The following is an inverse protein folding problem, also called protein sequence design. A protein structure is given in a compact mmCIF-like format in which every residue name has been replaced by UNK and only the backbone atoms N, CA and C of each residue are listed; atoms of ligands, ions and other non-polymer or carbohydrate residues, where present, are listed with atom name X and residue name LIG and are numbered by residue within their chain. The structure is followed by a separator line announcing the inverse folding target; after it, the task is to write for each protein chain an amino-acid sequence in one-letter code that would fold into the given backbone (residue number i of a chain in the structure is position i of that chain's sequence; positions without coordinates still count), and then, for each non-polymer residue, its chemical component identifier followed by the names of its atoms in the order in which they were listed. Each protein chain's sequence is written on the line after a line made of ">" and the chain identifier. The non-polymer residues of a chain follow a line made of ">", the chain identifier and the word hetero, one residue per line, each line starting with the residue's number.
data_IF_003483754727
#
_entry.id   IF_003483754727
#
_cell.length_a   1.000
_cell.length_b   1.000
_cell.length_c   1.000
_cell.angle_alpha   90.00
_cell.angle_beta   90.00
_cell.angle_gamma   90.00
#
_symmetry.space_group_name_H-M   'P 1'
#
loop_
_entity.id
_entity.type
_entity.pdbx_description
1 polymer ?
#
# COMPACT_ATOMS: atom_id res chain seq x y z
N UNK A 1 -1.09 4.21 8.87
CA UNK A 1 -1.66 3.28 8.77
C UNK A 1 -2.86 2.86 9.49
N UNK A 2 -3.95 1.93 8.63
CA UNK A 2 -4.93 1.97 9.26
C UNK A 2 -5.80 0.49 9.23
N UNK A 3 -6.07 -0.36 10.08
CA UNK A 3 -6.65 -1.46 9.91
C UNK A 3 -8.38 -1.48 9.54
N UNK A 4 -8.66 -2.32 8.38
CA UNK A 4 -9.83 -2.11 7.83
C UNK A 4 -10.84 -3.70 8.36
N UNK A 5 -9.86 -4.56 8.94
CA UNK A 5 -10.32 -6.03 9.44
C UNK A 5 -10.53 -6.06 11.07
N UNK A 6 -10.93 -7.07 11.53
CA UNK A 6 -11.74 -7.39 12.69
C UNK A 6 -10.35 -7.55 13.86
N UNK A 7 -9.37 -7.57 13.24
CA UNK A 7 -7.41 -7.85 14.06
C UNK A 7 -7.62 -6.48 14.76
N UNK A 8 -8.47 -5.43 14.41
CA UNK A 8 -8.46 -3.86 14.66
C UNK A 8 -8.88 -3.77 16.05
N UNK A 9 -9.10 -4.73 16.57
CA UNK A 9 -9.81 -4.87 18.35
C UNK A 9 -11.23 -3.71 17.91
N UNK A 10 -11.85 -3.92 17.44
CA UNK A 10 -13.40 -2.94 17.19
C UNK A 10 -14.18 -3.62 16.16
N UNK A 11 -15.20 -3.26 15.95
CA UNK A 11 -16.15 -3.64 14.69
C UNK A 11 -15.49 -3.02 13.27
N UNK A 12 -15.39 -3.73 12.59
CA UNK A 12 -14.62 -3.88 11.06
C UNK A 12 -15.43 -2.38 10.63
N UNK A 13 -14.65 -1.09 10.10
CA UNK A 13 -14.44 -0.08 9.69
C UNK A 13 -15.12 -0.01 7.99
N UNK A 14 -14.52 -1.25 7.47
CA UNK A 14 -15.17 -1.87 6.29
C UNK A 14 -15.53 -3.40 7.03
N UNK A 15 -16.97 -3.60 6.21
CA UNK A 15 -16.76 -4.87 6.20
C UNK A 15 -16.40 -5.79 5.27
N UNK A 16 -14.85 -6.06 5.84
CA UNK A 16 -14.56 -7.05 4.52
C UNK A 16 -15.38 -7.87 4.23
N UNK A 17 -15.11 -8.25 3.36
CA UNK A 17 -16.31 -9.20 2.42
C UNK A 17 -15.62 -10.80 2.43
N UNK A 18 -14.58 -10.75 2.94
CA UNK A 18 -13.64 -11.75 3.08
C UNK A 18 -13.06 -12.26 3.98
N UNK A 19 -13.84 -13.45 4.57
CA UNK A 19 -12.96 -13.75 6.14
C UNK A 19 -11.36 -14.21 5.89
N UNK A 20 -10.82 -14.68 4.49
CA UNK A 20 -9.57 -14.95 4.63
C UNK A 20 -8.69 -13.76 4.25
N UNK A 21 -8.93 -12.68 4.12
CA UNK A 21 -8.04 -11.29 3.81
C UNK A 21 -8.24 -10.62 5.07
N UNK A 22 -7.13 -10.08 5.74
CA UNK A 22 -6.89 -8.80 6.52
C UNK A 22 -6.29 -8.08 5.46
N UNK A 23 -6.73 -6.53 5.95
CA UNK A 23 -6.81 -5.19 5.10
C UNK A 23 -5.99 -4.15 5.84
N UNK A 24 -5.43 -3.32 5.03
CA UNK A 24 -5.02 -1.94 5.77
C UNK A 24 -5.04 -0.97 4.93
N UNK A 25 -5.49 -0.04 5.18
CA UNK A 25 -5.82 1.45 4.93
C UNK A 25 -4.70 3.18 4.96
N UNK A 26 -3.82 3.53 4.32
CA UNK A 26 -3.55 4.49 4.16
C UNK A 26 -4.16 5.91 3.20
N UNK A 27 -4.68 7.03 3.81
CA UNK A 27 -4.90 7.90 2.79
C UNK A 27 -3.23 9.18 2.75
N UNK A 28 -3.50 8.91 1.65
CA UNK A 28 -2.51 10.35 0.45
C UNK A 28 -2.79 11.76 0.76
N UNK A 29 -1.81 13.01 0.45
CA UNK A 29 -2.60 14.21 -0.21
C UNK A 29 -0.90 14.41 -0.96
N UNK A 30 -0.69 14.12 -2.63
CA UNK A 30 0.40 14.52 -3.07
C UNK A 30 0.38 16.01 -3.39
N UNK A 31 -0.60 17.19 -2.80
CA UNK A 31 0.50 18.50 -2.16
C UNK A 31 1.18 18.53 -1.81
N UNK A 32 1.63 17.56 -0.37
CA UNK A 32 2.57 17.66 0.32
C UNK A 32 3.75 17.19 -0.08
N UNK A 33 3.85 16.04 -1.23
CA UNK A 33 4.91 15.32 -1.76
C UNK A 33 4.46 13.94 -1.67
N UNK A 34 5.18 13.25 -2.60
CA UNK A 34 5.27 11.74 -2.98
C UNK A 34 5.01 10.92 -1.69
N UNK A 35 4.36 9.64 -1.90
CA UNK A 35 3.84 9.18 -0.87
C UNK A 35 4.66 7.87 -1.02
N UNK A 36 5.96 7.12 0.38
CA UNK A 36 5.58 5.43 -0.30
C UNK A 36 4.90 4.32 0.80
N UNK A 37 4.93 3.59 0.26
CA UNK A 37 4.27 2.29 0.97
C UNK A 37 5.37 1.17 0.93
N UNK A 38 5.48 0.55 2.02
CA UNK A 38 6.43 -0.64 1.92
C UNK A 38 6.02 -1.30 3.31
N UNK A 39 5.85 -2.49 3.04
CA UNK A 39 5.67 -3.62 4.10
C UNK A 39 6.68 -4.57 4.02
N UNK A 40 7.60 -4.32 5.15
CA UNK A 40 8.36 -5.40 5.31
C UNK A 40 7.90 -7.03 5.28
N UNK A 41 8.33 -8.19 5.11
CA UNK A 41 8.17 -9.40 5.09
C UNK A 41 7.75 -10.07 3.87
N UNK A 42 7.32 -11.18 4.16
CA UNK A 42 6.21 -11.82 3.27
C UNK A 42 5.17 -13.38 3.79
N UNK A 43 4.56 -12.83 3.11
CA UNK A 43 2.94 -13.42 3.33
C UNK A 43 2.54 -13.85 1.85
N UNK A 44 1.20 -15.27 2.56
CA UNK A 44 1.03 -16.13 1.19
C UNK A 44 0.91 -15.02 0.02
N UNK A 45 0.39 -13.98 0.20
CA UNK A 45 -0.22 -13.08 -0.73
C UNK A 45 -0.84 -12.07 -0.55
N UNK A 46 -0.35 -10.70 -1.58
CA UNK A 46 -0.30 -9.14 -0.75
C UNK A 46 -0.58 -9.20 -1.87
N UNK A 47 -1.94 -7.67 -2.28
CA UNK A 47 -2.13 -6.66 -3.19
C UNK A 47 -2.58 -5.79 -2.78
N UNK A 48 -2.20 -4.81 -3.27
CA UNK A 48 -2.32 -3.04 -3.09
C UNK A 48 -3.37 -2.57 -4.28
N UNK A 49 -4.31 -1.79 -3.94
CA UNK A 49 -5.26 -0.64 -4.78
C UNK A 49 -5.46 0.44 -4.08
N UNK A 50 -4.84 1.41 -5.21
CA UNK A 50 -5.00 2.80 -5.60
C UNK A 50 -6.18 3.36 -5.88
N UNK A 51 -7.23 4.22 -4.73
CA UNK A 51 -8.10 4.63 -4.74
C UNK A 51 -8.06 6.23 -4.88
N UNK A 52 -8.65 7.18 -5.83
CA UNK A 52 -9.22 8.44 -5.49
C UNK A 52 -9.97 9.00 -5.17
N UNK A 53 -9.94 10.35 -4.73
CA UNK A 53 -11.35 10.51 -4.02
C UNK A 53 -12.64 10.75 -4.27
N UNK A 54 -12.74 10.20 -5.03
CA UNK A 54 -13.92 9.49 -6.03
C UNK A 54 -14.47 7.84 -5.38
N UNK A 55 -13.39 7.32 -4.93
CA UNK A 55 -13.34 5.73 -4.87
C UNK A 55 -13.24 5.02 -5.55
N UNK A 56 -12.90 5.94 -7.07
CA UNK A 56 -12.57 4.74 -8.39
C UNK A 56 -11.31 4.16 -7.83
N UNK A 57 -11.01 2.46 -8.33
CA UNK A 57 -9.56 2.17 -8.60
C UNK A 57 -8.89 2.31 -9.59
N UNK A 58 -7.65 3.37 -9.32
CA UNK A 58 -6.93 3.67 -10.63
C UNK A 58 -5.87 3.21 -10.92
N UNK A 59 -5.35 2.06 -9.56
CA UNK A 59 -4.49 1.18 -10.19
C UNK A 59 -4.21 0.07 -8.98
N UNK A 60 -3.68 -0.94 -9.59
CA UNK A 60 -3.74 -2.43 -8.58
C UNK A 60 -2.60 -3.02 -8.96
N UNK A 61 -1.84 -3.71 -7.96
CA UNK A 61 -0.90 -4.92 -8.32
C UNK A 61 -0.78 -5.66 -7.21
N UNK A 62 0.48 -6.67 -7.09
CA UNK A 62 0.46 -7.35 -6.30
C UNK A 62 1.85 -7.78 -6.13
N UNK A 63 2.16 -9.04 -5.07
CA UNK A 63 3.43 -9.72 -5.02
C UNK A 63 4.19 -10.27 -6.19
N UNK A 64 3.56 -10.79 -6.68
CA UNK A 64 4.25 -10.96 -8.30
C UNK A 64 4.68 -10.45 -9.16
N UNK A 65 3.92 -9.20 -9.20
CA UNK A 65 4.53 -8.02 -10.08
C UNK A 65 5.41 -7.51 -9.43
N UNK A 66 5.84 -7.16 -7.99
CA UNK A 66 6.90 -6.50 -7.18
C UNK A 66 8.06 -7.38 -7.15
N UNK A 67 9.40 -6.44 -7.04
CA UNK A 67 10.51 -6.88 -7.27
C UNK A 67 11.08 -7.88 -5.80
N UNK A 68 11.20 -9.01 -5.72
CA UNK A 68 11.44 -9.88 -5.12
C UNK A 68 10.37 -10.38 -4.02
N UNK A 69 8.81 -9.75 -4.27
CA UNK A 69 7.68 -10.02 -3.72
C UNK A 69 7.20 -9.28 -2.55
N UNK A 70 8.61 -8.02 -2.26
CA UNK A 70 7.88 -7.49 -1.48
C UNK A 70 7.33 -6.30 -1.42
N UNK A 71 6.76 -5.49 -0.57
CA UNK A 71 5.62 -4.14 -0.73
C UNK A 71 6.84 -3.09 -0.79
N UNK A 72 6.71 -2.48 -1.67
CA UNK A 72 8.08 -1.23 -1.83
C UNK A 72 6.78 -0.57 -3.18
N UNK A 73 6.57 0.46 -2.52
CA UNK A 73 5.77 1.14 -3.70
C UNK A 73 5.62 2.75 -3.85
N UNK A 74 5.98 3.63 -4.39
CA UNK A 74 5.49 5.48 -4.32
C UNK A 74 4.35 5.48 -5.12
N UNK A 75 3.72 6.54 -5.15
CA UNK A 75 2.80 7.20 -5.53
C UNK A 75 2.65 8.62 -5.26
N UNK A 76 2.93 8.82 -7.10
CA UNK A 76 2.73 10.67 -7.20
C UNK A 76 2.33 10.91 -8.25
N UNK A 77 2.47 12.41 -8.56
CA UNK A 77 1.62 12.87 -9.38
C UNK A 77 2.96 13.27 -10.66
N UNK A 78 2.06 12.92 -12.00
CA UNK A 78 3.02 12.91 -13.40
C UNK A 78 4.43 14.58 -13.19
N UNK A 79 3.69 15.66 -12.68
CA UNK A 79 5.02 16.51 -11.96
C UNK A 79 5.92 15.81 -11.51
N UNK A 80 6.07 15.17 -10.00
CA UNK A 80 6.94 14.84 -9.23
C UNK A 80 7.34 13.71 -9.86
N UNK A 81 6.65 12.73 -10.98
CA UNK A 81 7.69 11.65 -11.28
C UNK A 81 9.00 12.40 -11.81
N UNK A 82 8.94 13.38 -12.83
CA UNK A 82 9.47 14.57 -13.47
C UNK A 82 10.84 14.59 -12.91
N UNK A 83 10.70 14.82 -11.34
CA UNK A 83 11.98 14.82 -10.76
C UNK A 83 12.43 13.99 -10.19
N UNK A 84 11.89 12.77 -10.04
CA UNK A 84 12.37 11.52 -9.55
C UNK A 84 13.00 10.66 -10.71
N UNK A 85 12.87 10.88 -12.09
CA UNK A 85 13.44 10.69 -13.21
C UNK A 85 14.63 11.77 -13.29
N UNK A 86 15.63 12.75 -12.89
CA UNK A 86 16.30 13.23 -12.97
C UNK A 86 17.71 12.99 -12.27
N UNK A 87 16.98 12.66 -11.14
CA UNK A 87 17.97 11.88 -9.78
C UNK A 87 17.15 10.82 -9.00
N UNK A 88 16.87 9.48 -9.83
CA UNK A 88 16.45 8.04 -8.85
C UNK A 88 17.23 7.87 -8.07
N UNK A 89 16.50 7.89 -6.24
CA UNK A 89 17.09 7.51 -5.36
C UNK A 89 17.56 6.12 -5.17
N UNK A 90 18.60 5.74 -4.99
CA UNK A 90 19.15 4.33 -4.98
C UNK A 90 17.82 3.52 -3.90
N UNK A 91 17.47 4.24 -3.13
CA UNK A 91 16.61 3.33 -2.52
C UNK A 91 14.93 2.84 -2.98
N UNK A 92 15.03 3.75 -4.27
CA UNK A 92 13.79 3.90 -4.95
C UNK A 92 14.19 2.70 -5.92
N UNK A 93 14.85 2.28 -6.07
CA UNK A 93 15.28 1.69 -7.86
C UNK A 93 14.26 0.11 -8.40
N UNK A 94 13.95 -0.20 -7.00
CA UNK A 94 13.30 -1.65 -7.01
C UNK A 94 11.50 -1.27 -6.39
N UNK A 95 11.39 0.07 -6.35
CA UNK A 95 9.72 0.44 -5.89
C UNK A 95 8.82 0.46 -7.07
N UNK A 96 7.82 0.31 -6.77
CA UNK A 96 6.96 0.08 -7.67
C UNK A 96 6.11 1.53 -8.08
N UNK A 97 6.53 2.24 -8.99
CA UNK A 97 5.87 3.58 -9.17
C UNK A 97 4.47 3.82 -9.76
N UNK A 98 3.40 4.14 -9.40
CA UNK A 98 2.48 4.59 -9.17
C UNK A 98 1.92 5.93 -9.45
N UNK A 99 1.91 5.88 -11.20
CA UNK A 99 2.67 7.88 -11.45
C UNK A 99 0.25 8.14 -11.75
N UNK A 100 0.04 9.16 -11.00
CA UNK A 100 -1.45 9.34 -11.63
C UNK A 100 -1.38 11.20 -11.33
N UNK A 101 -2.65 11.51 -12.23
CA UNK A 101 -3.24 12.61 -12.17
C UNK A 101 -4.31 13.28 -11.15
N UNK A 102 -3.93 12.85 -9.86
CA UNK A 102 -4.47 12.94 -8.62
C UNK A 102 -3.92 13.50 -7.50
N UNK A 103 -4.63 14.49 -6.66
CA UNK A 103 -4.13 15.26 -5.88
C UNK A 103 -4.21 14.53 -4.08
N UNK A 104 -5.43 13.68 -3.92
CA UNK A 104 -5.83 12.72 -2.54
C UNK A 104 -6.64 11.46 -2.79
N UNK A 105 -5.98 10.34 -1.95
CA UNK A 105 -6.57 9.04 -2.80
C UNK A 105 -6.48 8.37 -1.34
N UNK A 106 -6.14 7.12 -1.83
CA UNK A 106 -6.67 6.01 -0.61
C UNK A 106 -5.52 4.34 -1.37
N UNK A 107 -4.37 4.09 -0.49
CA UNK A 107 -4.19 2.89 -0.70
C UNK A 107 -5.11 1.89 0.42
N UNK A 108 -4.79 0.77 -0.65
CA UNK A 108 -5.75 -0.29 0.69
C UNK A 108 -4.74 -1.86 -0.18
N UNK A 109 -4.36 -2.19 1.40
CA UNK A 109 -3.43 -3.40 1.28
C UNK A 109 -3.88 -4.40 1.61
N UNK A 110 -4.38 -5.41 0.90
CA UNK A 110 -5.06 -6.48 1.41
C UNK A 110 -4.01 -8.18 1.22
N UNK A 111 -4.11 -8.80 2.80
CA UNK A 111 -3.45 -9.90 2.30
C UNK A 111 -4.16 -11.70 3.11
N UNK A 112 -3.30 -12.62 2.82
CA UNK A 112 -4.35 -13.44 2.52
C UNK A 112 -3.77 -14.57 3.51
N UNK A 113 -4.88 -14.82 4.34
CA UNK A 113 -4.88 -15.43 5.73
C UNK A 113 -5.33 -17.30 5.65
N UNK A 114 -4.27 -17.65 4.49
CA UNK A 114 -4.79 -19.22 4.22
C UNK A 114 -5.48 -19.78 5.64
N UNK A 115 -5.20 -19.79 6.98
CA UNK A 115 -5.50 -20.69 7.96
C UNK A 115 -5.39 -19.76 9.09
N UNK A 116 -5.73 -20.19 10.76
CA UNK A 116 -5.51 -19.64 11.70
C UNK A 116 -4.28 -19.38 11.95
N UNK A 117 -3.42 -19.69 11.87
CA UNK A 117 -1.83 -20.27 12.06
C UNK A 117 -1.23 -19.20 11.13
N UNK A 118 -1.47 -18.83 9.81
CA UNK A 118 -1.14 -17.70 9.64
C UNK A 118 -1.50 -16.24 9.97
N UNK A 119 -2.58 -16.03 10.66
CA UNK A 119 -3.31 -15.02 11.37
C UNK A 119 -1.94 -13.93 12.04
N UNK A 120 -1.52 -14.73 12.67
CA UNK A 120 0.03 -13.36 14.01
C UNK A 120 1.49 -13.34 12.60
N UNK A 121 0.73 -14.29 11.44
CA UNK A 121 2.61 -13.71 10.33
C UNK A 121 2.08 -12.45 9.72
N UNK A 122 0.42 -12.54 9.13
CA UNK A 122 -0.22 -11.42 8.24
C UNK A 122 -0.27 -10.29 9.15
N UNK A 123 -0.83 -10.38 10.28
CA UNK A 123 -1.29 -8.99 11.41
C UNK A 123 0.16 -8.43 11.49
N UNK A 124 1.66 -9.33 11.52
CA UNK A 124 2.91 -8.44 11.99
C UNK A 124 3.27 -8.18 10.76
N UNK A 125 3.30 -8.42 9.23
CA UNK A 125 2.97 -8.04 8.15
C UNK A 125 2.29 -6.14 8.26
N UNK A 126 1.34 -6.52 8.40
CA UNK A 126 0.61 -4.67 8.78
C UNK A 126 1.00 -3.91 9.62
N UNK A 127 1.46 -4.69 11.21
CA UNK A 127 2.00 -3.89 12.42
C UNK A 127 3.13 -3.04 11.64
N UNK A 128 4.45 -3.85 10.74
CA UNK A 128 5.47 -3.71 10.26
C UNK A 128 5.19 -2.57 9.21
N UNK A 129 3.88 -2.39 8.52
CA UNK A 129 3.89 -1.20 7.14
C UNK A 129 3.85 -0.01 7.95
N UNK A 130 4.29 0.72 6.56
CA UNK A 130 4.30 2.09 6.65
C UNK A 130 3.67 2.86 5.46
N UNK A 131 3.65 4.18 5.87
CA UNK A 131 2.96 4.65 4.80
C UNK A 131 3.73 6.17 4.99
N UNK A 132 4.46 6.86 4.48
CA UNK A 132 5.37 7.97 4.64
C UNK A 132 5.07 9.03 3.40
N UNK A 133 5.36 9.97 4.06
CA UNK A 133 5.37 11.04 2.58
C UNK A 133 6.59 11.23 2.80
N UNK A 134 7.41 11.18 1.19
CA UNK A 134 8.60 11.70 1.14
C UNK A 134 9.43 12.89 0.58
N UNK A 135 9.98 13.65 1.07
CA UNK A 135 10.91 14.56 1.02
C UNK A 135 11.58 14.14 -0.06
N UNK A 136 11.68 15.73 -0.97
CA UNK A 136 12.21 15.44 -2.50
C UNK A 136 13.32 16.92 -2.58
#
# INVERSE_FOLDING_TARGET
>A
MTRLDAEAGGAPVVKSVDPLFYATACRFDLGEGMVRVKAPGHVPFWSVSVYDRSGHNIYSFNDHTATGGVLDAVVLTPAQMIDVRKDLPEDLQGAIFVEAPIEEGIFVIRAFVPDSSWKPIVSRFFEQSSCELQDF
#
